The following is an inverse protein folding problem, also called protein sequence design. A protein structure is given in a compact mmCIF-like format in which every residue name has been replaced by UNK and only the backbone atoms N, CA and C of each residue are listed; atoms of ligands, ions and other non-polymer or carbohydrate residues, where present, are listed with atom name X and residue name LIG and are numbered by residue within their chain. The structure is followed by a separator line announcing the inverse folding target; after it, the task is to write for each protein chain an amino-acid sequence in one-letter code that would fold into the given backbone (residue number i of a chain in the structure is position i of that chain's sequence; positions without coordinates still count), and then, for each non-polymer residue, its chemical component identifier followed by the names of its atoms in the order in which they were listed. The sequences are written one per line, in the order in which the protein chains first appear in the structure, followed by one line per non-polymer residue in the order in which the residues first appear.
data_IF_072069231514
#
_entry.id   IF_072069231514
#
_cell.length_a   1.000
_cell.length_b   1.000
_cell.length_c   1.000
_cell.angle_alpha   90.00
_cell.angle_beta   90.00
_cell.angle_gamma   90.00
#
_symmetry.space_group_name_H-M   'P 1'
#
loop_
_entity.id
_entity.type
_entity.pdbx_description
1 polymer ?
#
# COMPACT_ATOMS: atom_id res chain seq x y z
N UNK A 1 -10.34 14.60 11.30
CA UNK A 1 -11.08 14.49 10.05
C UNK A 1 -10.45 12.85 10.25
N UNK A 2 -11.02 12.28 9.22
CA UNK A 2 -10.97 10.47 8.95
C UNK A 2 -10.88 10.68 7.21
N UNK A 3 -10.16 10.36 6.74
CA UNK A 3 -9.92 10.63 5.15
C UNK A 3 -10.03 9.28 4.21
N UNK A 4 -11.71 9.36 3.65
CA UNK A 4 -11.69 8.26 2.90
C UNK A 4 -11.21 8.08 1.74
N UNK A 5 -10.00 8.60 1.13
CA UNK A 5 -9.55 8.50 -0.28
C UNK A 5 -8.13 9.06 -0.26
N UNK A 6 -6.97 8.51 -0.57
CA UNK A 6 -6.03 9.72 -1.02
C UNK A 6 -6.19 10.72 -1.08
N UNK A 7 -6.98 11.36 -2.40
CA UNK A 7 -7.55 12.71 -2.89
C UNK A 7 -8.02 13.37 -1.80
N UNK A 8 -8.81 12.67 -0.63
CA UNK A 8 -9.51 13.86 0.00
C UNK A 8 -8.28 13.99 2.09
N UNK A 9 -7.36 13.49 1.36
CA UNK A 9 -6.11 13.77 2.51
C UNK A 9 -5.50 14.65 1.72
N UNK A 10 -5.11 14.95 0.37
CA UNK A 10 -4.55 15.96 -0.46
C UNK A 10 -4.74 17.13 -0.45
N UNK A 11 -6.47 17.50 -0.49
CA UNK A 11 -6.98 18.14 -0.78
C UNK A 11 -6.98 19.17 0.64
N UNK A 12 -7.17 18.20 1.82
CA UNK A 12 -7.03 18.69 3.10
C UNK A 12 -5.77 19.50 3.60
N UNK A 13 -4.51 18.81 3.12
CA UNK A 13 -3.22 18.99 3.14
C UNK A 13 -2.91 20.62 2.32
N UNK A 14 -3.77 20.41 1.39
CA UNK A 14 -3.43 21.46 0.13
C UNK A 14 -3.99 22.66 0.97
N UNK A 15 -4.90 22.59 1.72
CA UNK A 15 -5.52 23.88 2.52
C UNK A 15 -4.87 24.42 3.63
N UNK A 16 -3.93 23.75 4.02
CA UNK A 16 -2.92 23.53 5.02
C UNK A 16 -1.87 24.30 4.49
N UNK A 17 -1.59 24.69 3.16
CA UNK A 17 -0.36 24.79 2.32
C UNK A 17 0.63 23.52 2.59
N UNK A 18 0.24 22.92 2.65
CA UNK A 18 0.97 21.47 2.92
C UNK A 18 0.94 20.66 1.39
N UNK A 19 0.60 20.90 0.61
CA UNK A 19 0.82 20.21 -1.12
C UNK A 19 1.34 21.50 -1.79
N UNK A 20 1.33 20.88 -2.98
CA UNK A 20 2.06 22.11 -3.82
C UNK A 20 2.20 21.27 -5.66
N UNK A 21 1.25 21.76 -5.91
CA UNK A 21 0.98 21.34 -7.86
C UNK A 21 2.11 21.32 -8.44
N UNK A 22 1.89 20.55 -9.65
CA UNK A 22 3.29 20.62 -10.45
C UNK A 22 2.25 20.11 -11.61
N UNK A 23 1.98 21.68 -12.32
CA UNK A 23 0.77 21.05 -13.22
C UNK A 23 1.85 20.81 -14.84
N UNK A 24 3.04 21.34 -14.80
CA UNK A 24 4.53 20.92 -16.04
C UNK A 24 4.23 20.14 -16.27
N UNK A 25 4.17 19.19 -17.51
CA UNK A 25 4.65 17.86 -17.63
C UNK A 25 6.35 17.09 -17.25
N UNK A 26 6.32 16.38 -16.71
CA UNK A 26 7.11 15.60 -15.48
C UNK A 26 7.37 14.22 -16.07
N UNK A 27 9.20 13.47 -16.69
CA UNK A 27 9.15 12.73 -17.08
C UNK A 27 9.40 11.61 -15.95
N UNK A 28 8.39 10.28 -15.82
CA UNK A 28 8.73 9.24 -14.63
C UNK A 28 10.36 8.94 -14.78
N UNK A 29 10.88 8.90 -15.80
CA UNK A 29 12.18 8.57 -15.78
C UNK A 29 13.27 9.30 -15.06
N UNK A 30 13.80 8.82 -13.68
CA UNK A 30 14.52 9.63 -13.31
C UNK A 30 13.81 11.03 -12.70
N UNK A 31 12.94 12.42 -13.65
CA UNK A 31 12.95 13.56 -13.52
C UNK A 31 12.08 13.98 -12.49
N UNK A 32 10.85 13.07 -12.14
CA UNK A 32 9.96 12.84 -10.96
C UNK A 32 10.54 12.88 -9.35
N UNK A 33 11.78 12.12 -9.30
CA UNK A 33 12.20 11.33 -8.91
C UNK A 33 13.47 12.51 -7.58
N UNK A 34 13.75 12.63 -9.13
CA UNK A 34 15.07 14.16 -8.36
C UNK A 34 14.13 15.22 -8.13
N UNK A 35 13.24 15.42 -8.44
CA UNK A 35 12.46 16.53 -8.01
C UNK A 35 11.64 16.21 -6.59
N UNK A 36 11.60 15.21 -6.08
CA UNK A 36 11.13 14.63 -5.01
C UNK A 36 12.06 14.70 -3.61
N UNK A 37 13.46 13.98 -4.95
CA UNK A 37 14.27 14.25 -3.80
C UNK A 37 14.99 15.39 -3.35
N UNK A 38 14.71 16.88 -3.95
CA UNK A 38 15.10 18.02 -3.67
C UNK A 38 14.14 18.07 -2.73
N UNK A 39 13.03 18.12 -2.96
CA UNK A 39 11.89 18.40 -1.76
C UNK A 39 11.91 17.75 -0.90
N UNK A 40 12.36 16.47 -0.54
CA UNK A 40 12.40 16.05 0.65
C UNK A 40 13.56 16.68 1.31
N UNK A 41 14.70 16.84 0.77
CA UNK A 41 16.06 17.31 1.46
C UNK A 41 15.73 18.72 2.28
N UNK A 42 14.75 19.77 1.28
CA UNK A 42 14.36 20.60 1.87
C UNK A 42 13.22 20.96 3.04
N UNK A 43 12.79 19.75 3.28
CA UNK A 43 11.80 19.24 3.92
C UNK A 43 10.07 19.79 3.60
N UNK A 44 10.41 19.73 2.04
CA UNK A 44 9.55 20.42 1.39
C UNK A 44 7.66 19.53 1.63
N UNK A 45 6.61 19.91 0.96
CA UNK A 45 5.41 19.42 0.91
C UNK A 45 5.32 18.61 0.52
N UNK A 46 3.83 18.02 0.63
CA UNK A 46 3.52 16.94 -0.66
C UNK A 46 3.54 17.73 -1.93
N UNK A 47 3.66 16.70 -3.02
CA UNK A 47 4.06 17.24 -4.57
C UNK A 47 2.96 16.14 -4.97
N UNK A 48 2.03 17.04 -5.96
CA UNK A 48 0.68 16.61 -6.47
C UNK A 48 1.23 16.63 -8.20
N UNK A 49 2.04 16.07 -8.84
CA UNK A 49 1.97 15.97 -10.48
C UNK A 49 0.73 15.53 -11.67
N UNK A 50 0.46 17.12 -11.57
CA UNK A 50 -0.82 16.36 -12.54
C UNK A 50 -0.92 15.76 -14.07
N UNK A 51 0.66 16.35 -14.49
CA UNK A 51 0.75 15.53 -16.01
C UNK A 51 2.10 14.85 -15.78
N UNK A 52 2.10 13.58 -16.09
CA UNK A 52 3.65 12.30 -15.87
C UNK A 52 3.30 11.98 -17.48
N UNK A 53 4.37 11.90 -18.05
CA UNK A 53 4.38 11.36 -19.33
C UNK A 53 4.23 10.14 -19.43
N UNK A 54 3.43 9.60 -20.53
CA UNK A 54 3.24 8.17 -21.03
C UNK A 54 2.06 7.53 -19.79
N UNK A 55 1.31 8.37 -18.97
CA UNK A 55 0.39 7.89 -17.91
C UNK A 55 -0.86 8.74 -17.93
N UNK A 56 -1.97 8.18 -18.05
CA UNK A 56 -3.12 9.58 -18.10
C UNK A 56 -3.12 9.72 -16.64
N UNK A 57 -2.77 8.80 -15.62
CA UNK A 57 -3.12 9.21 -13.98
C UNK A 57 -1.99 10.29 -13.44
N UNK A 58 -1.83 11.05 -12.50
CA UNK A 58 -1.76 11.98 -11.84
C UNK A 58 -0.92 11.06 -10.45
N UNK A 59 0.13 11.74 -10.15
CA UNK A 59 1.30 10.95 -9.32
C UNK A 59 1.52 12.13 -8.18
N UNK A 60 1.39 11.15 -6.90
CA UNK A 60 1.59 12.25 -5.85
C UNK A 60 2.82 11.55 -5.18
N UNK A 61 3.78 12.65 -4.51
CA UNK A 61 4.68 11.64 -3.88
C UNK A 61 4.81 12.39 -2.58
N UNK A 62 5.82 12.17 -1.81
CA UNK A 62 6.50 13.25 -0.22
C UNK A 62 5.04 12.80 0.64
N UNK A 63 3.97 12.20 0.66
CA UNK A 63 2.84 11.89 1.32
C UNK A 63 3.48 11.60 2.97
N UNK A 64 3.79 10.98 3.19
CA UNK A 64 4.32 10.62 4.86
C UNK A 64 6.26 11.27 4.61
N UNK A 65 6.41 12.52 4.13
CA UNK A 65 8.13 12.98 4.03
C UNK A 65 8.35 13.30 5.46
N UNK A 66 7.12 13.48 6.34
CA UNK A 66 7.54 14.07 7.59
C UNK A 66 6.36 13.34 8.70
N UNK A 67 7.25 13.62 9.76
CA UNK A 67 6.58 12.65 10.94
C UNK A 67 5.40 14.05 11.26
N UNK A 68 5.90 15.32 11.45
CA UNK A 68 4.99 16.15 11.65
C UNK A 68 3.56 16.57 10.79
N UNK A 69 4.24 15.92 9.55
CA UNK A 69 2.84 15.84 8.13
C UNK A 69 1.75 14.81 8.96
N UNK A 70 2.87 13.38 9.30
CA UNK A 70 1.87 12.23 9.51
C UNK A 70 1.18 11.97 10.10
N UNK A 71 2.01 12.74 11.54
CA UNK A 71 0.90 12.93 12.93
C UNK A 71 -0.38 13.95 12.88
N UNK A 72 -0.32 15.00 11.92
CA UNK A 72 -1.15 15.67 11.91
C UNK A 72 -2.27 15.14 10.81
N UNK A 73 -1.99 14.36 10.00
CA UNK A 73 -3.01 13.41 9.28
C UNK A 73 -3.64 12.71 10.02
N UNK A 74 -3.11 12.18 10.87
CA UNK A 74 -3.49 10.80 12.10
C UNK A 74 -4.01 11.59 13.10
N UNK A 75 -4.33 12.95 13.71
CA UNK A 75 -4.30 13.38 15.13
C UNK A 75 -5.67 13.62 15.19
N UNK A 76 -6.85 13.14 14.38
CA UNK A 76 -7.98 12.44 15.53
C UNK A 76 -7.66 11.41 15.85
N UNK A 77 -7.23 10.11 15.34
CA UNK A 77 -7.34 8.62 15.76
C UNK A 77 -5.90 8.28 16.77
N UNK A 78 -5.30 9.37 16.51
CA UNK A 78 -3.85 8.80 17.06
C UNK A 78 -4.02 8.28 18.80
N UNK A 79 -4.58 9.48 19.82
CA UNK A 79 -4.77 9.45 20.84
C UNK A 79 -5.08 8.22 21.30
N UNK A 80 -6.46 7.41 20.72
CA UNK A 80 -7.06 5.98 20.84
C UNK A 80 -6.57 5.26 20.07
N UNK A 81 -5.36 5.43 18.83
CA UNK A 81 -4.44 3.77 18.85
C UNK A 81 -4.02 3.51 19.62
N UNK A 82 -3.09 4.81 20.32
CA UNK A 82 -1.98 4.48 21.27
C UNK A 82 -2.56 3.75 22.16
N UNK A 83 -3.78 4.49 22.54
CA UNK A 83 -4.37 3.40 23.96
C UNK A 83 -4.76 2.07 23.68
N UNK A 84 -5.67 1.60 22.50
CA UNK A 84 -5.86 0.44 21.81
C UNK A 84 -4.50 -0.84 22.13
N UNK A 85 -3.72 0.44 21.32
CA UNK A 85 -2.53 -0.85 21.57
C UNK A 85 -1.98 -0.99 22.97
N UNK A 86 -2.11 0.08 23.78
CA UNK A 86 -1.41 -0.28 25.36
C UNK A 86 -1.99 -1.33 26.03
N UNK A 87 -3.41 -0.99 25.37
CA UNK A 87 -4.84 -1.95 26.14
C UNK A 87 -4.18 -3.46 25.31
N UNK A 88 -4.32 -3.49 24.51
CA UNK A 88 -4.01 -4.78 23.88
C UNK A 88 -2.44 -5.64 24.49
N UNK A 89 -1.47 -5.08 25.06
CA UNK A 89 -0.09 -5.53 25.62
C UNK A 89 -0.50 -5.82 26.87
N UNK A 90 -0.99 -4.24 27.62
CA UNK A 90 -1.82 -5.06 29.13
C UNK A 90 -3.09 -4.49 29.55
N UNK A 91 -4.14 -5.87 29.26
CA UNK A 91 -5.25 -5.69 29.94
C UNK A 91 -5.82 -5.11 30.72
N UNK A 92 -5.05 -5.15 32.25
CA UNK A 92 -5.15 -4.63 33.06
C UNK A 92 -5.16 -3.12 33.32
N UNK A 93 -4.62 -2.65 32.40
CA UNK A 93 -4.77 -1.43 32.02
C UNK A 93 -6.25 -1.00 31.89
N UNK A 94 -7.25 -1.48 31.04
CA UNK A 94 -8.11 -1.14 30.95
C UNK A 94 -9.27 -0.80 32.35
N UNK A 95 -8.84 -1.69 33.55
CA UNK A 95 -9.96 -1.48 34.48
C UNK A 95 -9.47 0.03 35.29
N UNK A 96 -8.61 0.56 35.14
CA UNK A 96 -8.30 1.59 35.57
C UNK A 96 -9.36 3.36 35.02
N UNK A 97 -9.69 2.78 33.92
CA UNK A 97 -10.52 4.32 33.13
C UNK A 97 -11.75 3.71 32.48
N UNK A 98 -13.10 3.29 33.08
CA UNK A 98 -14.10 3.28 32.86
C UNK A 98 -15.15 4.10 32.18
N UNK A 99 -14.93 5.30 32.04
CA UNK A 99 -15.82 6.16 31.68
C UNK A 99 -15.38 6.93 29.91
N UNK A 100 -14.22 6.24 29.36
CA UNK A 100 -13.86 6.37 28.34
C UNK A 100 -14.17 5.73 27.16
N UNK A 101 -15.08 4.50 27.61
CA UNK A 101 -15.95 3.52 26.20
C UNK A 101 -15.90 3.86 25.15
N UNK A 102 -16.72 5.19 25.11
CA UNK A 102 -17.81 5.41 23.90
C UNK A 102 -16.78 5.44 22.72
N UNK A 103 -15.92 6.22 22.66
CA UNK A 103 -14.83 6.08 21.91
C UNK A 103 -14.05 5.18 21.37
N UNK A 104 -13.89 4.27 22.41
CA UNK A 104 -12.62 3.15 21.96
C UNK A 104 -13.72 2.25 21.31
N UNK A 105 -14.85 2.30 21.73
CA UNK A 105 -15.81 1.31 21.12
C UNK A 105 -16.45 1.63 19.82
N UNK A 106 -16.18 3.15 19.27
CA UNK A 106 -16.38 3.59 18.22
C UNK A 106 -15.00 2.71 17.33
N UNK A 107 -13.78 3.07 17.70
CA UNK A 107 -13.11 2.82 17.10
C UNK A 107 -12.49 1.28 16.94
N UNK A 108 -12.64 0.39 18.10
CA UNK A 108 -12.91 -0.66 17.84
C UNK A 108 -14.02 -1.70 17.37
N UNK A 109 -15.24 -0.56 16.79
CA UNK A 109 -16.01 -1.62 15.57
C UNK A 109 -15.22 -1.04 14.32
N UNK A 110 -14.60 0.12 13.67
CA UNK A 110 -13.83 0.31 13.07
C UNK A 110 -13.00 -0.80 12.16
N UNK A 111 -12.11 -1.86 13.61
CA UNK A 111 -11.40 -2.62 13.46
C UNK A 111 -11.62 -3.80 13.01
N UNK A 112 -13.33 -3.61 12.53
CA UNK A 112 -13.78 -5.15 11.78
C UNK A 112 -13.71 -4.20 10.00
N UNK A 113 -13.49 -5.56 8.71
CA UNK A 113 -13.79 -4.66 7.55
C UNK A 113 -15.42 -5.10 7.14
N UNK A 114 -15.30 -4.20 6.36
CA UNK A 114 -17.01 -4.60 5.73
C UNK A 114 -16.81 -4.23 4.49
N UNK A 115 -17.87 -5.36 4.02
CA UNK A 115 -17.99 -5.51 2.73
C UNK A 115 -18.92 -4.38 2.17
N UNK A 116 -18.44 -4.34 0.70
CA UNK A 116 -19.03 -3.29 0.15
C UNK A 116 -19.20 -3.60 -1.52
N UNK A 117 -20.12 -2.61 -1.99
CA UNK A 117 -20.25 -2.85 -3.77
C UNK A 117 -19.26 -2.20 -4.31
N UNK A 118 -18.61 -2.89 -4.98
CA UNK A 118 -17.17 -1.99 -6.14
C UNK A 118 -17.67 -1.99 -7.59
N UNK A 119 -18.66 -0.43 -7.73
CA UNK A 119 -19.32 -0.04 -8.62
C UNK A 119 -18.34 1.18 -9.28
N UNK A 120 -17.09 1.43 -9.46
CA UNK A 120 -16.50 2.65 -9.97
C UNK A 120 -14.93 2.23 -9.77
N UNK A 121 -14.81 1.26 -10.85
CA UNK A 121 -13.55 0.89 -11.13
C UNK A 121 -13.25 0.31 -12.68
N UNK A 122 -12.79 0.69 -13.51
CA UNK A 122 -12.13 0.62 -14.67
C UNK A 122 -11.05 0.05 -14.72
N UNK A 123 -11.43 -1.49 -15.75
CA UNK A 123 -10.14 -1.97 -16.33
C UNK A 123 -9.58 -1.48 -17.03
N UNK A 124 -8.02 -1.36 -16.61
CA UNK A 124 -7.19 -0.95 -17.52
C UNK A 124 -5.70 -2.12 -17.26
N UNK A 125 -4.83 -1.52 -18.42
CA UNK A 125 -3.19 -2.33 -18.98
C UNK A 125 -2.11 -1.67 -17.72
N UNK A 126 -1.72 -2.64 -17.94
CA UNK A 126 -0.44 -2.05 -16.81
C UNK A 126 0.70 -1.11 -17.36
N UNK A 127 0.81 -0.80 -18.53
CA UNK A 127 1.79 0.09 -19.03
C UNK A 127 0.72 1.74 -19.14
N UNK A 128 -0.65 2.05 -18.76
CA UNK A 128 -1.43 2.65 -18.35
C UNK A 128 -0.74 3.37 -16.87
N UNK A 129 -0.13 2.14 -16.04
CA UNK A 129 0.32 2.91 -14.70
C UNK A 129 1.35 3.51 -15.02
N UNK A 130 1.82 4.76 -13.57
CA UNK A 130 3.40 5.67 -13.72
C UNK A 130 4.34 4.55 -13.96
N UNK A 131 4.82 4.83 -14.79
CA UNK A 131 6.30 3.82 -14.79
C UNK A 131 7.38 4.74 -14.06
N UNK A 132 7.21 4.55 -13.36
CA UNK A 132 8.28 5.48 -12.41
C UNK A 132 9.75 5.05 -12.16
N UNK A 133 10.69 5.70 -12.70
CA UNK A 133 12.28 4.99 -12.65
C UNK A 133 12.57 5.87 -11.35
N UNK A 134 13.41 5.63 -10.25
CA UNK A 134 13.50 6.06 -9.37
C UNK A 134 15.39 6.42 -9.16
N UNK A 135 16.12 5.35 -10.00
CA UNK A 135 17.15 6.14 -9.82
C UNK A 135 17.92 5.30 -10.99
N UNK A 136 19.28 6.49 -11.73
CA UNK A 136 19.20 5.37 -13.01
C UNK A 136 20.06 4.05 -13.24
N UNK A 137 20.18 3.42 -12.27
CA UNK A 137 20.74 2.02 -12.32
C UNK A 137 19.31 1.02 -11.58
N UNK A 138 18.41 1.61 -11.61
CA UNK A 138 17.20 0.94 -11.42
C UNK A 138 16.93 -0.37 -12.49
N UNK A 139 16.57 -1.18 -11.76
CA UNK A 139 16.43 -2.74 -12.87
C UNK A 139 15.42 -2.09 -14.00
N UNK A 140 14.57 -1.29 -14.00
CA UNK A 140 13.35 -0.69 -14.54
C UNK A 140 12.55 -0.04 -13.47
N UNK A 141 10.82 0.38 -13.92
CA UNK A 141 10.01 0.79 -12.90
C UNK A 141 9.61 0.20 -11.63
N UNK A 142 9.19 0.64 -11.00
CA UNK A 142 8.80 0.76 -9.37
C UNK A 142 8.11 0.69 -8.73
N UNK A 143 6.95 0.87 -8.08
CA UNK A 143 5.70 1.13 -7.05
C UNK A 143 6.10 0.68 -5.76
N UNK A 144 6.47 1.78 -5.29
CA UNK A 144 7.38 2.07 -3.64
C UNK A 144 6.56 1.91 -2.59
N UNK A 145 5.07 2.47 -2.51
CA UNK A 145 4.13 2.07 -2.24
C UNK A 145 2.87 1.34 -1.74
N UNK A 146 2.90 -0.09 -2.72
CA UNK A 146 2.36 -1.12 -2.56
C UNK A 146 1.36 -2.08 -1.41
N UNK A 147 0.03 -1.49 -1.07
CA UNK A 147 -0.23 -2.32 0.05
C UNK A 147 -0.89 -3.72 -1.06
N UNK A 148 0.45 -5.17 -0.89
CA UNK A 148 0.32 -6.07 -1.35
C UNK A 148 -0.35 -7.35 -0.28
N UNK A 149 -1.80 -7.33 -0.70
CA UNK A 149 -2.60 -8.46 -0.16
C UNK A 149 -2.54 -9.83 -0.52
N UNK A 150 -2.38 -10.87 0.18
CA UNK A 150 -2.80 -12.18 0.37
C UNK A 150 -3.51 -12.97 1.70
N UNK A 151 -3.86 -13.83 1.46
CA UNK A 151 -5.05 -14.94 2.42
C UNK A 151 -3.97 -16.09 2.18
N UNK A 152 -4.50 -16.56 3.53
CA UNK A 152 -3.62 -18.40 3.84
C UNK A 152 -4.12 -18.72 2.54
N UNK A 153 -3.70 -19.91 1.72
CA UNK A 153 -4.49 -20.76 1.02
C UNK A 153 -5.39 -22.05 1.95
N UNK A 154 -4.52 -22.46 2.81
CA UNK A 154 -5.47 -23.47 3.51
C UNK A 154 -6.63 -22.80 4.21
N UNK A 155 -6.58 -21.22 5.02
CA UNK A 155 -7.55 -21.02 5.64
C UNK A 155 -8.42 -19.65 4.82
N UNK A 156 -8.92 -19.26 4.10
CA UNK A 156 -8.64 -18.38 2.95
C UNK A 156 -9.63 -17.24 4.01
N UNK A 157 -9.56 -16.00 3.62
CA UNK A 157 -10.49 -14.87 4.20
C UNK A 157 -9.79 -13.57 4.89
N UNK A 158 -10.35 -12.70 5.27
CA UNK A 158 -9.81 -11.28 5.87
C UNK A 158 -9.09 -12.09 6.92
N UNK A 159 -9.75 -12.76 7.98
CA UNK A 159 -8.53 -13.40 9.84
C UNK A 159 -7.51 -13.86 9.23
N UNK A 160 -7.52 -14.46 8.10
CA UNK A 160 -5.89 -15.16 7.79
C UNK A 160 -4.91 -14.33 6.95
N UNK A 161 -5.26 -12.86 6.52
CA UNK A 161 -4.75 -12.12 5.71
C UNK A 161 -3.92 -11.44 6.06
N UNK A 162 -2.80 -11.28 5.41
CA UNK A 162 -1.80 -10.28 5.57
C UNK A 162 -1.63 -8.97 4.58
N UNK A 163 -1.69 -8.12 4.85
CA UNK A 163 -1.68 -6.97 3.88
C UNK A 163 -0.40 -5.95 4.34
N UNK A 164 1.00 -6.30 3.38
CA UNK A 164 2.22 -5.60 3.49
C UNK A 164 3.17 -4.85 2.74
N UNK A 165 3.81 -4.21 3.18
CA UNK A 165 4.59 -3.20 1.86
C UNK A 165 5.39 -4.16 1.17
N UNK A 166 5.52 -4.64 0.02
CA UNK A 166 6.23 -5.17 -0.83
C UNK A 166 6.66 -4.50 -2.27
N UNK A 167 7.85 -4.43 -2.00
CA UNK A 167 8.22 -3.86 -4.01
C UNK A 167 7.68 -4.32 -4.65
N UNK A 168 7.01 -3.65 -5.54
CA UNK A 168 6.77 -4.19 -6.61
C UNK A 168 7.20 -3.68 -8.18
N UNK A 169 8.13 -4.55 -8.92
CA UNK A 169 8.77 -4.14 -9.85
C UNK A 169 8.06 -4.23 -11.29
N UNK A 170 7.76 -3.08 -11.95
CA UNK A 170 6.70 -3.10 -13.11
C UNK A 170 7.10 -3.45 -14.67
N UNK A 171 8.73 -2.91 -14.35
CA UNK A 171 9.11 -3.43 -15.82
C UNK A 171 10.64 -3.15 -15.69
N UNK A 172 11.00 -3.49 -17.49
CA UNK A 172 12.13 -3.99 -17.19
C UNK A 172 12.50 -5.80 -17.36
N UNK A 173 13.89 -5.81 -16.69
CA UNK A 173 14.75 -7.55 -17.05
C UNK A 173 14.22 -7.94 -17.90
N UNK A 174 13.51 -8.98 -17.09
CA UNK A 174 13.36 -10.90 -18.19
C UNK A 174 11.24 -10.69 -17.62
N UNK A 175 11.11 -9.87 -17.39
CA UNK A 175 8.97 -9.63 -17.35
C UNK A 175 8.77 -9.17 -18.20
N UNK A 176 7.70 -9.80 -18.75
CA UNK A 176 7.01 -9.71 -19.93
C UNK A 176 6.11 -8.60 -19.91
N UNK A 177 6.05 -7.69 -20.72
CA UNK A 177 5.33 -6.35 -20.80
C UNK A 177 3.80 -6.52 -20.63
N UNK A 178 3.15 -5.81 -19.91
CA UNK A 178 1.70 -6.01 -19.46
C UNK A 178 0.86 -7.32 -18.94
N UNK A 179 2.04 -8.41 -18.73
CA UNK A 179 1.51 -9.44 -18.32
C UNK A 179 2.05 -9.94 -17.06
N UNK A 180 3.60 -9.41 -16.57
CA UNK A 180 4.10 -10.23 -15.70
C UNK A 180 4.91 -8.94 -14.70
N UNK A 181 4.97 -8.99 -13.52
CA UNK A 181 5.39 -7.73 -12.28
C UNK A 181 6.71 -8.98 -11.48
N UNK A 182 7.39 -8.01 -10.79
CA UNK A 182 8.29 -8.47 -9.89
C UNK A 182 7.54 -8.08 -8.48
N UNK A 183 7.50 -9.52 -7.78
CA UNK A 183 7.19 -8.89 -6.16
C UNK A 183 7.82 -9.51 -5.51
N UNK A 184 9.00 -8.56 -4.88
CA UNK A 184 10.21 -8.71 -3.73
C UNK A 184 9.44 -8.38 -2.03
N UNK A 185 9.18 -9.72 -1.56
CA UNK A 185 9.17 -9.82 -0.53
C UNK A 185 10.32 -10.95 0.46
N UNK A 186 10.02 -10.75 1.56
CA UNK A 186 10.87 -11.59 2.32
C UNK A 186 10.28 -13.04 2.88
N UNK A 187 11.23 -14.38 2.98
CA UNK A 187 10.23 -15.20 3.14
C UNK A 187 9.59 -15.37 4.64
N UNK A 188 9.87 -14.82 5.72
CA UNK A 188 9.62 -14.59 7.17
C UNK A 188 8.48 -13.69 7.19
N UNK A 189 7.65 -12.80 5.81
CA UNK A 189 6.91 -12.11 6.42
C UNK A 189 5.41 -13.07 6.06
N UNK A 190 4.15 -12.34 6.20
CA UNK A 190 3.01 -12.71 6.39
C UNK A 190 3.03 -13.37 4.63
N UNK A 191 2.98 -12.49 3.69
CA UNK A 191 3.00 -13.03 2.60
C UNK A 191 3.72 -14.68 1.40
N UNK A 192 5.08 -14.63 2.33
CA UNK A 192 6.09 -15.73 2.37
C UNK A 192 5.38 -17.12 3.00
N UNK A 193 5.12 -16.54 3.97
CA UNK A 193 4.06 -17.81 4.75
C UNK A 193 2.93 -18.63 3.84
N UNK A 194 1.96 -17.49 3.58
CA UNK A 194 1.00 -18.00 2.19
C UNK A 194 1.68 -18.71 1.54
N UNK A 195 2.86 -17.98 0.15
CA UNK A 195 3.80 -18.38 -0.44
C UNK A 195 4.46 -20.31 -0.25
N UNK A 196 4.51 -20.51 1.16
CA UNK A 196 4.92 -21.47 1.37
C UNK A 196 4.33 -22.48 1.23
N UNK A 197 2.72 -21.97 2.02
CA UNK A 197 1.20 -22.87 1.93
C UNK A 197 0.82 -23.27 0.69
N UNK A 198 0.75 -22.34 -0.11
CA UNK A 198 0.75 -22.31 -1.75
C UNK A 198 1.30 -23.14 -2.05
N UNK A 199 2.69 -23.67 -2.12
CA UNK A 199 3.50 -24.30 -2.39
C UNK A 199 2.98 -25.92 -2.21
N UNK A 200 2.31 -25.90 -0.60
CA UNK A 200 2.46 -27.10 -0.51
C UNK A 200 0.67 -27.58 -0.84
N UNK A 201 -0.33 -26.83 -1.45
CA UNK A 201 -0.70 -27.27 -2.40
C UNK A 201 -0.65 -27.48 -3.45
N UNK A 202 0.04 -27.13 -4.03
CA UNK A 202 0.51 -27.15 -5.71
C UNK A 202 -0.52 -26.17 -6.17
N UNK A 203 -0.92 -24.89 -5.44
CA UNK A 203 -1.45 -23.89 -6.12
C UNK A 203 -0.76 -22.64 -6.15
N UNK A 204 -1.77 -22.16 -7.31
CA UNK A 204 -0.57 -20.25 -7.22
C UNK A 204 -0.98 -19.64 -6.35
N UNK A 205 -0.63 -18.68 -5.79
CA UNK A 205 -0.86 -17.96 -4.41
C UNK A 205 -1.83 -16.94 -5.24
N UNK A 206 -2.89 -16.42 -4.50
CA UNK A 206 -3.70 -14.90 -5.16
C UNK A 206 -3.21 -13.83 -4.19
N UNK A 207 -2.52 -12.76 -5.36
CA UNK A 207 -2.66 -11.92 -4.92
C UNK A 207 -2.98 -10.48 -4.94
N UNK A 208 -3.13 -9.30 -4.65
CA UNK A 208 -4.05 -8.36 -4.94
C UNK A 208 -3.33 -7.28 -3.94
N UNK A 209 -2.72 -6.25 -4.89
CA UNK A 209 -1.75 -5.27 -5.03
C UNK A 209 -2.75 -3.56 -5.05
N UNK A 210 -2.73 -2.85 -3.93
CA UNK A 210 -4.03 -1.95 -3.51
C UNK A 210 -2.64 -0.77 -3.76
N UNK A 211 -3.09 0.65 -4.33
CA UNK A 211 -2.34 1.27 -4.28
C UNK A 211 -3.17 2.74 -4.30
N UNK A 212 -2.50 3.29 -3.18
CA UNK A 212 -3.09 4.82 -2.92
C UNK A 212 -4.43 4.45 -1.76
N UNK A 213 -5.53 5.17 -2.07
CA UNK A 213 -6.80 5.14 -1.15
C UNK A 213 -6.57 5.60 0.26
N UNK A 214 -7.30 5.72 1.43
CA UNK A 214 -7.24 5.86 2.76
C UNK A 214 -5.79 6.17 3.14
N UNK A 215 -4.97 7.05 3.35
CA UNK A 215 -3.38 6.81 3.87
C UNK A 215 -3.41 6.09 5.28
N UNK A 216 -4.34 5.74 5.88
CA UNK A 216 -4.15 4.80 6.76
C UNK A 216 -4.16 3.29 6.59
N UNK A 217 -4.41 2.85 5.27
CA UNK A 217 -4.03 1.45 4.59
C UNK A 217 -2.60 1.55 4.43
N UNK A 218 -1.70 2.41 3.70
CA UNK A 218 -0.61 2.53 3.41
C UNK A 218 0.17 2.74 4.59
N UNK A 219 0.12 3.44 5.71
CA UNK A 219 0.71 3.41 7.16
C UNK A 219 0.15 1.97 7.61
N UNK A 220 -0.82 1.26 7.73
CA UNK A 220 -1.18 0.08 8.20
C UNK A 220 0.06 -0.85 7.65
N UNK A 221 0.19 -1.45 6.52
CA UNK A 221 0.81 -1.89 5.76
C UNK A 221 2.25 -1.97 5.83
N UNK A 222 2.97 -1.04 6.47
CA UNK A 222 4.53 -0.64 7.03
C UNK A 222 4.31 -1.01 8.41
N UNK A 223 3.65 -0.74 9.37
CA UNK A 223 3.54 -0.73 10.68
C UNK A 223 4.36 -2.32 10.78
N UNK A 224 5.25 -2.27 12.23
CA UNK A 224 5.23 -3.52 12.82
C UNK A 224 3.95 -3.63 13.90
N UNK A 225 2.65 -3.98 13.50
CA UNK A 225 2.10 -4.56 14.53
C UNK A 225 1.97 -5.55 15.91
N UNK A 226 1.38 -5.50 16.57
CA UNK A 226 1.52 -6.63 17.55
C UNK A 226 0.99 -8.09 17.01
N UNK A 227 1.19 -9.10 17.92
CA UNK A 227 0.79 -10.11 17.08
C UNK A 227 -1.05 -10.32 17.40
N UNK A 228 -1.28 -10.65 16.09
CA UNK A 228 -2.55 -10.77 16.51
C UNK A 228 -3.91 -9.67 16.16
N UNK A 229 -2.89 -8.40 15.84
CA UNK A 229 -3.35 -7.86 15.29
C UNK A 229 -3.54 -7.68 13.76
N UNK A 230 -4.35 -7.72 12.81
CA UNK A 230 -4.34 -7.33 11.53
C UNK A 230 -3.98 -6.27 11.11
N UNK A 231 -3.48 -5.72 10.08
CA UNK A 231 -3.25 -4.53 9.19
C UNK A 231 -4.60 -3.87 8.72
N UNK A 232 -5.59 -4.83 8.34
CA UNK A 232 -6.59 -4.35 7.70
C UNK A 232 -7.50 -3.74 9.18
N UNK A 233 -7.36 -4.62 10.17
CA UNK A 233 -7.81 -3.81 11.38
C UNK A 233 -7.44 -2.62 11.90
N UNK A 234 -6.09 -2.41 11.87
CA UNK A 234 -5.76 -1.40 12.44
C UNK A 234 -5.39 -0.07 11.22
N UNK A 235 -5.51 -0.38 9.68
CA UNK A 235 -6.01 0.41 9.25
C UNK A 235 -7.32 0.89 9.49
N UNK A 236 -8.43 -0.07 10.10
CA UNK A 236 -9.68 0.40 10.17
C UNK A 236 -9.60 1.90 11.60
N UNK A 237 -9.26 1.24 12.53
CA UNK A 237 -8.64 1.85 13.96
C UNK A 237 -8.33 3.10 13.70
N UNK A 238 -6.73 3.06 12.90
CA UNK A 238 -6.39 4.31 12.50
C UNK A 238 -6.75 6.14 11.62
N UNK A 239 -7.77 4.65 10.53
CA UNK A 239 -8.08 5.97 9.36
C UNK A 239 -9.52 6.28 10.28
N UNK A 240 -10.22 5.77 11.60
CA UNK A 240 -11.48 5.75 12.07
C UNK A 240 -12.38 5.57 11.12
N UNK A 241 -12.32 4.50 10.49
CA UNK A 241 -13.59 3.89 8.71
C UNK A 241 -12.66 2.68 8.88
N UNK A 242 -13.67 1.49 8.71
CA UNK A 242 -13.78 0.34 8.42
C UNK A 242 -12.62 0.65 7.26
N UNK A 243 -11.91 -0.60 6.90
CA UNK A 243 -11.54 -1.17 5.68
C UNK A 243 -12.49 -1.75 4.94
N UNK A 244 -12.33 -1.04 3.75
CA UNK A 244 -14.16 -1.31 3.07
C UNK A 244 -13.06 -2.56 1.84
N UNK A 245 -13.67 -3.45 1.05
CA UNK A 245 -13.66 -4.33 0.49
C UNK A 245 -14.54 -4.85 -0.04
N UNK A 246 -14.43 -6.12 -1.34
CA UNK A 246 -15.16 -6.76 -2.01
C UNK A 246 -14.15 -7.79 -2.45
N UNK A 247 -14.53 -9.17 -3.22
CA UNK A 247 -14.26 -10.02 -4.07
C UNK A 247 -14.76 -9.38 -5.72
N UNK A 248 -13.89 -10.18 -6.38
CA UNK A 248 -13.66 -10.31 -8.14
C UNK A 248 -12.86 -11.49 -8.35
N UNK A 249 -13.56 -12.22 -8.99
CA UNK A 249 -12.45 -13.66 -9.10
C UNK A 249 -11.75 -14.57 -8.47
N UNK A 250 -12.16 -14.09 -7.64
CA UNK A 250 -11.59 -14.52 -5.91
C UNK A 250 -10.58 -13.73 -5.32
N UNK A 251 -10.21 -12.47 -5.50
CA UNK A 251 -9.20 -11.86 -5.53
C UNK A 251 -10.02 -10.95 -4.53
N UNK A 252 -9.66 -10.76 -3.00
CA UNK A 252 -9.43 -9.54 -2.72
C UNK A 252 -9.61 -7.66 -2.82
N UNK A 253 -10.45 -6.97 -3.03
CA UNK A 253 -10.04 -5.90 -4.15
C UNK A 253 -10.77 -4.46 -2.79
N UNK A 254 -9.52 -3.95 -2.60
CA UNK A 254 -10.02 -2.56 -1.70
C UNK A 254 -10.63 -1.61 -2.52
N UNK A 255 -12.07 -1.86 -1.79
CA UNK A 255 -12.91 -0.55 -2.35
C UNK A 255 -12.90 0.79 -2.37
N UNK A 256 -11.82 1.30 -1.21
CA UNK A 256 -11.48 2.93 -1.12
C UNK A 256 -9.50 2.91 -1.90
N UNK A 257 -9.06 1.86 -2.77
CA UNK A 257 -8.00 1.71 -3.17
C UNK A 257 -8.08 3.09 -4.24
N UNK A 258 -7.04 3.66 -4.88
CA UNK A 258 -7.25 4.35 -6.26
C UNK A 258 -6.47 3.43 -7.71
N UNK A 259 -5.54 2.42 -7.60
CA UNK A 259 -5.91 1.16 -7.92
C UNK A 259 -5.99 0.07 -7.46
N UNK A 260 -5.78 -1.21 -7.78
CA UNK A 260 -5.75 -2.57 -7.50
C UNK A 260 -5.34 -3.47 -8.63
N UNK A 261 -3.95 -3.92 -8.71
CA UNK A 261 -4.02 -5.54 -9.44
C UNK A 261 -3.99 -6.50 -8.92
N UNK A 262 -4.32 -7.27 -9.33
CA UNK A 262 -4.88 -8.58 -9.32
C UNK A 262 -3.98 -9.71 -9.88
N UNK A 263 -3.77 -10.85 -9.72
CA UNK A 263 -2.90 -11.81 -10.56
C UNK A 263 -2.37 -12.90 -9.32
N UNK A 264 -1.11 -13.81 -9.75
CA UNK A 264 -1.36 -15.16 -9.69
C UNK A 264 0.82 -15.06 -9.29
N UNK A 265 1.09 -15.92 -8.07
CA UNK A 265 2.36 -16.04 -8.07
C UNK A 265 2.81 -17.67 -7.72
N UNK A 266 3.28 -18.11 -8.66
CA UNK A 266 3.59 -19.63 -8.84
C UNK A 266 4.96 -19.49 -7.70
N UNK A 267 4.72 -20.60 -6.96
CA UNK A 267 6.06 -20.91 -5.96
C UNK A 267 7.54 -21.04 -6.71
N UNK A 268 7.42 -21.82 -8.02
CA UNK A 268 8.37 -22.27 -8.79
C UNK A 268 8.77 -20.92 -10.12
N UNK A 269 8.07 -19.97 -9.82
CA UNK A 269 8.46 -19.02 -10.70
C UNK A 269 9.05 -17.79 -10.18
N UNK A 270 10.47 -17.85 -10.26
CA UNK A 270 11.03 -16.56 -10.30
C UNK A 270 11.83 -15.99 -11.74
N UNK A 271 12.23 -14.53 -11.37
CA UNK A 271 12.91 -14.04 -12.51
C UNK A 271 13.51 -12.40 -11.64
N UNK A 272 15.00 -12.70 -12.31
CA UNK A 272 15.73 -11.39 -11.62
C UNK A 272 15.12 -9.93 -11.48
N UNK A 273 15.10 -9.85 -10.21
CA UNK A 273 14.31 -8.28 -9.66
C UNK A 273 15.79 -7.36 -9.40
N UNK A 274 15.49 -6.08 -9.67
CA UNK A 274 16.34 -5.34 -9.27
C UNK A 274 17.58 -5.33 -10.59
N UNK A 275 18.83 -4.20 -10.06
CA UNK A 275 19.29 -3.15 -8.97
C UNK A 275 17.75 -2.31 -8.58
N UNK A 276 18.14 -2.14 -7.38
CA UNK A 276 17.12 -1.20 -6.92
C UNK A 276 17.61 -0.05 -5.96
N UNK A 277 17.77 1.23 -5.94
CA UNK A 277 18.26 2.34 -4.71
C UNK A 277 17.26 2.02 -3.42
N UNK A 278 18.17 1.54 -2.84
CA UNK A 278 17.28 0.83 -1.24
C UNK A 278 17.33 1.88 -0.21
N UNK A 279 16.26 1.58 0.41
CA UNK A 279 16.14 3.00 2.02
C UNK A 279 17.55 3.17 2.70
N UNK A 280 18.38 2.53 2.80
CA UNK A 280 19.61 2.66 3.40
C UNK A 280 20.55 3.38 2.31
N UNK A 281 20.22 3.86 1.24
CA UNK A 281 21.76 4.51 1.09
C UNK A 281 22.16 3.77 -0.13
N UNK A 282 22.34 2.63 -0.62
CA UNK A 282 22.82 1.50 -1.42
C UNK A 282 22.00 1.17 -2.17
N UNK A 283 22.55 0.46 -3.21
CA UNK A 283 21.74 -0.01 -4.27
C UNK A 283 21.45 -1.85 -3.76
N UNK A 284 20.31 -2.45 -3.18
CA UNK A 284 19.75 -4.24 -3.61
C UNK A 284 20.48 -4.40 -4.72
N UNK A 285 21.00 -5.27 -4.96
CA UNK A 285 21.51 -6.05 -6.21
C UNK A 285 20.62 -6.87 -6.48
N UNK A 286 20.48 -6.91 -8.18
CA UNK A 286 20.03 -8.06 -8.66
C UNK A 286 19.84 -9.46 -8.36
N UNK A 287 18.65 -10.06 -7.76
CA UNK A 287 18.71 -11.98 -7.42
C UNK A 287 17.15 -12.11 -7.73
N UNK A 288 16.82 -13.16 -8.01
CA UNK A 288 15.93 -14.04 -8.17
C UNK A 288 14.78 -13.52 -7.53
N UNK A 289 13.52 -13.39 -7.52
CA UNK A 289 12.19 -12.84 -7.00
C UNK A 289 11.07 -13.76 -7.34
N UNK A 290 10.23 -13.93 -6.13
CA UNK A 290 8.88 -14.44 -7.06
C UNK A 290 8.86 -13.15 -8.17
N UNK A 291 7.69 -14.10 -9.65
CA UNK A 291 6.66 -13.89 -10.25
C UNK A 291 5.80 -13.72 -10.22
N UNK A 292 4.96 -12.06 -10.20
CA UNK A 292 3.42 -12.18 -10.26
C UNK A 292 2.85 -12.40 -11.78
N UNK A 293 1.79 -13.45 -12.30
CA UNK A 293 1.30 -12.80 -13.67
C UNK A 293 0.18 -12.46 -13.30
N UNK A 294 0.17 -11.06 -14.23
CA UNK A 294 -1.20 -10.21 -13.65
C UNK A 294 -2.96 -10.99 -14.10
N UNK A 295 -3.58 -10.72 -13.49
CA UNK A 295 -5.04 -11.07 -14.21
C UNK A 295 -5.73 -10.05 -14.40
N UNK A 296 -5.92 -8.94 -13.76
CA UNK A 296 -6.62 -7.32 -14.13
C UNK A 296 -6.16 -6.60 -13.28
N UNK A 297 -5.86 -5.14 -13.88
CA UNK A 297 -5.75 -3.85 -13.44
C UNK A 297 -6.88 -3.12 -13.32
N UNK A 298 -7.11 -2.76 -12.32
CA UNK A 298 -8.47 -1.61 -11.62
C UNK A 298 -7.88 -0.51 -11.31
N UNK A 299 -8.91 0.70 -11.96
CA UNK A 299 -8.35 1.96 -11.56
C UNK A 299 -9.50 2.60 -11.18
N UNK A 300 -9.80 3.37 -9.81
CA UNK A 300 -10.37 4.26 -10.15
C UNK A 300 -10.39 5.60 -11.02
N UNK A 301 -11.84 5.84 -11.52
CA UNK A 301 -11.93 7.05 -12.41
C UNK A 301 -11.63 8.66 -12.01
#
# INVERSE_FOLDING_TARGET
MSYASLESALLDLEKQGQLKRISHEVDPYLELSAIQLENFKNHGPVLLFENVKGTPYRVVSNVFGSPERTEWMFRASLKSVKRLIALRKNPLDALKQPFQSATLLKHAFNALPKAVSLNHFNEISINQLPHIQHWPMDGGAFITLPQVYSEDPFKPGLAHSNLGMYRIQLSGNMYTPNIEMGLHYQLHRGIGIHQTQAKARNEPLRVSIFIGGPPAHTMAAVMPLPEGMSELAFAGVLGNRRFRYNYIDGFCISADADFVITGFVNAQEIKPEGPFGDHLGYYSLKHPFPVMRVHKVYAKP
#
